data_IF_968998795082
#
_entry.id   IF_968998795082
#
_cell.length_a   1.000
_cell.length_b   1.000
_cell.length_c   1.000
_cell.angle_alpha   90.00
_cell.angle_beta   90.00
_cell.angle_gamma   90.00
#
_symmetry.space_group_name_H-M   'P 1'
#
loop_
_entity.id
_entity.type
_entity.pdbx_description
1 polymer ?
#
# COMPACT_ATOMS: atom_id res chain seq x y z
N UNK A 1 -13.72 -4.78 -10.59
CA UNK A 1 -11.93 -4.15 -10.09
C UNK A 1 -11.88 -2.55 -9.67
N UNK A 2 -11.51 -1.88 -10.87
CA UNK A 2 -11.47 -0.78 -10.08
C UNK A 2 -12.30 0.03 -9.40
N UNK A 3 -14.23 -0.78 -9.40
CA UNK A 3 -15.20 -0.12 -8.67
C UNK A 3 -14.92 -0.36 -6.50
N UNK A 4 -13.74 -1.40 -7.01
CA UNK A 4 -13.39 -1.83 -4.98
C UNK A 4 -12.12 -0.54 -4.88
N UNK A 5 -11.23 -0.91 -5.77
CA UNK A 5 -9.80 -0.28 -5.61
C UNK A 5 -9.52 0.65 -6.72
N UNK A 6 -9.24 2.14 -6.76
CA UNK A 6 -8.98 2.61 -8.12
C UNK A 6 -7.30 1.88 -8.77
N UNK A 7 -6.33 1.90 -7.59
CA UNK A 7 -5.30 1.39 -7.75
C UNK A 7 -4.72 0.46 -8.65
N UNK A 8 -6.18 -0.28 -8.90
CA UNK A 8 -5.70 -1.64 -10.17
C UNK A 8 -5.57 -1.87 -10.96
N UNK A 9 -6.13 0.01 -11.60
CA UNK A 9 -5.73 0.38 -12.82
C UNK A 9 -4.16 0.21 -12.99
N UNK A 10 -3.50 0.79 -11.84
CA UNK A 10 -1.87 0.84 -12.49
C UNK A 10 -1.70 -1.06 -12.63
N UNK A 11 -2.21 -1.52 -11.48
CA UNK A 11 -1.97 -3.16 -11.82
C UNK A 11 -1.76 -3.59 -13.41
N UNK A 12 -2.93 -3.27 -13.96
CA UNK A 12 -3.83 -3.53 -14.95
C UNK A 12 -3.22 -2.77 -16.57
N UNK A 13 -2.50 -1.45 -16.06
CA UNK A 13 -1.78 -0.80 -17.02
C UNK A 13 0.37 -1.59 -16.94
N UNK A 14 0.70 -1.51 -15.50
CA UNK A 14 1.87 -2.36 -16.08
C UNK A 14 1.67 -3.63 -15.99
N UNK A 15 0.56 -4.82 -16.02
CA UNK A 15 0.62 -6.15 -16.50
C UNK A 15 0.09 -5.59 -18.50
N UNK A 16 -0.29 -5.07 -19.31
CA UNK A 16 -0.77 -4.91 -19.81
C UNK A 16 0.72 -5.14 -20.89
N UNK A 17 1.40 -3.57 -20.24
CA UNK A 17 2.63 -2.90 -20.99
C UNK A 17 3.66 -4.12 -20.76
N UNK A 18 4.02 -4.98 -19.69
CA UNK A 18 4.94 -6.58 -19.41
C UNK A 18 3.99 -7.80 -20.82
N UNK A 19 2.82 -7.88 -20.98
CA UNK A 19 2.49 -8.65 -22.01
C UNK A 19 2.61 -7.79 -23.39
N UNK A 20 2.51 -6.88 -23.64
CA UNK A 20 3.31 -5.73 -25.01
C UNK A 20 4.26 -6.26 -25.23
N UNK A 21 5.48 -5.76 -24.24
CA UNK A 21 6.77 -6.31 -24.30
C UNK A 21 7.02 -7.57 -25.08
N UNK A 22 6.26 -8.47 -24.10
CA UNK A 22 6.55 -10.25 -24.29
C UNK A 22 6.40 -10.15 -25.68
N UNK A 23 5.33 -9.88 -26.04
CA UNK A 23 4.98 -10.10 -27.18
C UNK A 23 5.67 -9.31 -28.40
N UNK A 24 6.33 -8.21 -28.22
CA UNK A 24 7.14 -7.39 -29.09
C UNK A 24 8.27 -8.51 -29.25
N UNK A 25 8.91 -8.71 -28.00
CA UNK A 25 10.02 -9.73 -28.07
C UNK A 25 10.00 -11.05 -28.49
N UNK A 26 8.60 -11.57 -28.94
CA UNK A 26 8.44 -13.30 -29.25
C UNK A 26 8.25 -13.08 -30.87
N UNK A 27 7.68 -12.06 -31.17
CA UNK A 27 6.80 -11.47 -32.22
C UNK A 27 7.80 -11.95 -33.50
N UNK A 28 7.78 -12.87 -34.65
CA UNK A 28 8.63 -13.30 -35.65
C UNK A 28 8.23 -12.55 -36.80
N UNK A 29 7.01 -11.60 -36.79
CA UNK A 29 6.49 -11.00 -38.49
C UNK A 29 6.32 -9.57 -38.06
N UNK A 30 6.29 -9.08 -39.44
CA UNK A 30 5.98 -7.43 -39.54
C UNK A 30 4.51 -7.19 -39.22
N UNK A 31 3.88 -7.77 -37.95
CA UNK A 31 2.39 -7.46 -37.80
C UNK A 31 2.10 -6.56 -37.46
N UNK A 32 1.26 -5.52 -37.98
CA UNK A 32 0.22 -4.34 -38.15
C UNK A 32 -0.36 -5.24 -36.83
N UNK A 33 -0.96 -6.29 -37.08
CA UNK A 33 -1.54 -6.83 -36.05
C UNK A 33 -1.24 -6.93 -34.30
N UNK A 34 -0.03 -6.96 -34.43
CA UNK A 34 0.30 -6.71 -33.26
C UNK A 34 0.30 -5.20 -32.73
N UNK A 35 0.76 -4.36 -33.05
CA UNK A 35 0.57 -3.26 -32.64
C UNK A 35 -1.43 -2.47 -32.28
N UNK A 36 -1.91 -3.56 -33.43
CA UNK A 36 -3.69 -2.90 -33.17
C UNK A 36 -3.85 -4.18 -31.89
N UNK A 37 -3.26 -4.97 -31.79
CA UNK A 37 -3.07 -5.75 -30.48
C UNK A 37 -2.93 -4.59 -28.98
N UNK A 38 -2.06 -4.27 -29.39
CA UNK A 38 -1.35 -3.22 -28.41
C UNK A 38 -2.18 -2.12 -28.16
N UNK A 39 -2.30 -1.66 -29.50
CA UNK A 39 -3.76 -0.24 -29.32
C UNK A 39 -5.05 -0.71 -28.48
N UNK A 40 -5.44 -1.82 -28.84
CA UNK A 40 -7.01 -2.69 -28.11
C UNK A 40 -6.45 -2.81 -26.56
N UNK A 41 -5.68 -2.93 -25.98
CA UNK A 41 -5.17 -2.76 -24.36
C UNK A 41 -5.33 -1.60 -24.10
N UNK A 42 -4.30 -0.25 -25.14
CA UNK A 42 -4.59 0.60 -24.38
C UNK A 42 -6.03 1.59 -24.48
N UNK A 43 -6.74 1.17 -25.36
CA UNK A 43 -8.34 1.50 -25.99
C UNK A 43 -9.06 0.69 -24.60
N UNK A 44 -8.71 -0.76 -24.67
CA UNK A 44 -9.44 -1.10 -23.16
C UNK A 44 -8.97 -0.22 -21.55
N UNK A 45 -7.76 0.10 -21.35
CA UNK A 45 -7.58 0.54 -20.34
C UNK A 45 -8.41 2.01 -20.21
N UNK A 46 -8.28 2.61 -21.47
CA UNK A 46 -9.08 4.18 -21.71
C UNK A 46 -10.68 3.62 -21.27
N UNK A 47 -11.35 3.01 -22.33
CA UNK A 47 -12.77 2.20 -21.62
C UNK A 47 -12.59 2.41 -20.66
N UNK A 48 -12.18 1.69 -19.72
CA UNK A 48 -12.38 1.16 -18.31
C UNK A 48 -12.06 2.03 -17.51
N UNK A 49 -11.43 3.45 -17.35
CA UNK A 49 -11.38 4.59 -16.59
C UNK A 49 -12.63 5.42 -17.11
N UNK A 50 -13.08 5.37 -18.04
CA UNK A 50 -13.97 6.66 -18.51
C UNK A 50 -15.04 5.89 -18.00
N UNK A 51 -15.38 4.40 -18.75
CA UNK A 51 -16.99 3.96 -17.49
C UNK A 51 -16.72 4.01 -16.27
N UNK A 52 -15.99 3.83 -15.87
CA UNK A 52 -15.74 4.02 -14.01
C UNK A 52 -15.72 5.44 -13.60
N UNK A 53 -15.23 6.83 -13.87
CA UNK A 53 -15.42 8.07 -14.21
C UNK A 53 -17.01 8.19 -14.13
N UNK A 54 -17.41 7.65 -15.04
CA UNK A 54 -18.86 7.89 -15.41
C UNK A 54 -19.95 7.45 -14.43
N UNK A 55 -19.64 6.09 -13.85
CA UNK A 55 -20.50 4.98 -13.39
C UNK A 55 -19.86 5.94 -11.66
N UNK A 56 -18.82 6.09 -11.58
CA UNK A 56 -18.79 7.15 -10.32
C UNK A 56 -19.75 8.09 -10.38
N UNK A 57 -19.70 8.73 -11.23
CA UNK A 57 -20.50 10.23 -11.18
C UNK A 57 -21.99 10.34 -10.81
N UNK A 58 -22.75 9.09 -11.75
CA UNK A 58 -23.78 8.67 -11.85
C UNK A 58 -24.10 8.10 -10.28
N UNK A 59 -23.80 7.65 -9.77
CA UNK A 59 -23.80 6.83 -7.68
C UNK A 59 -23.53 8.25 -7.17
N UNK A 60 -22.78 9.12 -7.64
CA UNK A 60 -22.84 10.46 -6.58
C UNK A 60 -24.11 10.86 -6.70
N UNK A 61 -24.30 10.95 -8.22
CA UNK A 61 -25.36 11.98 -7.84
C UNK A 61 -26.83 11.65 -7.35
N UNK A 62 -27.19 10.30 -7.77
CA UNK A 62 -28.25 9.61 -7.42
C UNK A 62 -28.37 9.47 -5.58
N UNK A 63 -27.00 9.34 -5.36
CA UNK A 63 -26.97 9.00 -3.79
C UNK A 63 -26.76 10.40 -2.62
N UNK A 64 -26.77 11.40 -3.66
CA UNK A 64 -26.34 12.87 -3.09
C UNK A 64 -25.44 13.49 -2.36
N UNK A 65 -24.45 11.91 -2.34
CA UNK A 65 -23.13 11.97 -1.68
C UNK A 65 -22.12 12.69 -2.50
N UNK A 66 -21.03 13.13 -2.02
CA UNK A 66 -19.49 13.74 -2.32
C UNK A 66 -18.85 12.49 -2.60
N UNK A 67 -17.65 12.88 -3.43
CA UNK A 67 -16.54 12.15 -3.61
C UNK A 67 -15.84 12.34 -2.03
N UNK A 68 -14.91 11.27 -1.73
CA UNK A 68 -14.16 11.42 -0.44
C UNK A 68 -12.83 12.43 -0.83
N UNK A 69 -12.66 12.64 -0.44
CA UNK A 69 -11.15 13.97 0.15
C UNK A 69 -9.91 12.95 0.14
N UNK A 70 -10.27 11.60 0.43
CA UNK A 70 -9.15 10.77 0.74
C UNK A 70 -8.18 10.37 -0.27
N UNK A 71 -6.70 10.37 -0.59
CA UNK A 71 -5.53 10.19 -1.48
C UNK A 71 -6.07 10.76 -2.95
N UNK A 72 -6.58 11.79 -2.90
CA UNK A 72 -6.67 12.73 -3.95
C UNK A 72 -7.88 11.62 -5.11
N UNK A 73 -8.54 11.21 -4.49
CA UNK A 73 -10.36 10.56 -4.87
C UNK A 73 -11.37 11.18 -5.65
N UNK A 74 -11.66 12.52 -4.41
CA UNK A 74 -12.20 13.64 -5.27
C UNK A 74 -11.70 14.50 -7.04
N UNK A 75 -10.52 14.30 -6.60
CA UNK A 75 -9.13 14.99 -7.74
C UNK A 75 -9.01 14.00 -8.98
N UNK A 76 -9.83 12.37 -8.90
CA UNK A 76 -9.10 11.85 -9.69
C UNK A 76 -9.39 12.51 -11.33
N UNK A 77 -9.23 12.16 -12.70
CA UNK A 77 -9.10 13.05 -13.99
C UNK A 77 -9.15 14.22 -13.50
N UNK A 78 -8.59 15.17 -12.56
CA UNK A 78 -8.58 16.70 -12.58
C UNK A 78 -7.18 16.73 -12.85
N UNK A 79 -6.79 16.65 -13.97
CA UNK A 79 -4.81 16.56 -14.30
C UNK A 79 -4.98 18.05 -14.24
N UNK A 80 -3.92 19.02 -13.90
CA UNK A 80 -3.47 20.26 -14.81
C UNK A 80 -2.37 19.54 -15.60
N UNK A 81 -2.21 20.08 -16.96
CA UNK A 81 -1.69 19.58 -17.87
C UNK A 81 -0.15 19.71 -17.73
N UNK A 82 -0.05 21.65 -16.73
CA UNK A 82 1.10 22.00 -16.47
C UNK A 82 1.92 20.90 -15.65
N UNK A 83 1.26 20.28 -14.40
CA UNK A 83 2.04 19.00 -13.91
C UNK A 83 2.13 17.76 -14.17
N UNK A 84 2.50 17.94 -15.58
CA UNK A 84 2.08 16.11 -15.80
C UNK A 84 3.94 16.11 -16.15
N UNK A 85 5.25 16.95 -16.52
CA UNK A 85 6.38 16.64 -16.42
C UNK A 85 7.05 16.55 -14.47
N UNK A 86 6.16 17.14 -13.96
CA UNK A 86 6.48 17.03 -12.32
C UNK A 86 5.87 15.25 -11.98
N UNK A 87 4.67 14.88 -12.66
CA UNK A 87 3.98 13.87 -11.96
C UNK A 87 5.02 12.55 -12.56
N UNK A 88 5.55 12.95 -14.24
CA UNK A 88 6.35 11.86 -14.72
C UNK A 88 7.25 11.67 -13.92
N UNK A 89 8.63 13.04 -13.51
CA UNK A 89 9.48 12.88 -12.83
C UNK A 89 9.25 12.00 -11.06
N UNK A 90 8.29 12.36 -10.51
CA UNK A 90 7.96 11.75 -9.20
C UNK A 90 7.33 10.35 -9.76
N UNK A 91 7.06 9.82 -10.94
CA UNK A 91 7.06 8.70 -10.74
C UNK A 91 8.12 7.84 -11.28
N UNK A 92 8.94 8.41 -11.94
CA UNK A 92 10.68 8.04 -11.69
C UNK A 92 11.31 8.21 -10.44
N UNK A 93 11.29 9.20 -9.58
CA UNK A 93 12.38 9.44 -8.57
C UNK A 93 11.40 8.17 -7.28
N UNK A 94 10.30 8.17 -7.67
CA UNK A 94 9.60 7.10 -6.36
C UNK A 94 9.93 5.55 -6.95
N UNK A 95 9.71 5.01 -8.28
CA UNK A 95 10.11 4.16 -8.83
C UNK A 95 11.60 4.28 -8.45
N UNK A 96 12.45 4.79 -8.43
CA UNK A 96 14.04 3.84 -7.82
C UNK A 96 14.00 4.03 -6.51
N UNK A 97 13.48 5.14 -5.73
CA UNK A 97 13.14 5.12 -4.68
C UNK A 97 12.89 3.72 -4.06
N UNK A 98 11.84 3.45 -4.42
CA UNK A 98 11.28 1.92 -3.90
C UNK A 98 12.40 1.09 -4.17
N UNK A 99 13.20 0.72 -5.41
CA UNK A 99 14.27 0.06 -5.24
C UNK A 99 15.37 0.23 -4.61
N UNK A 100 15.14 1.43 -4.00
CA UNK A 100 17.21 1.43 -3.53
C UNK A 100 17.46 2.21 -2.02
N UNK A 101 15.98 2.65 -1.67
CA UNK A 101 16.03 3.47 -0.40
C UNK A 101 14.89 3.18 0.39
N UNK A 102 15.37 3.10 2.03
CA UNK A 102 14.26 2.41 2.65
C UNK A 102 12.88 3.63 2.74
N UNK A 103 12.15 4.17 1.61
CA UNK A 103 11.48 5.43 1.33
C UNK A 103 10.32 4.58 1.87
N UNK A 104 10.07 3.36 1.24
CA UNK A 104 8.67 2.89 1.91
C UNK A 104 9.17 1.23 3.38
N UNK A 105 10.30 1.57 3.74
CA UNK A 105 10.88 0.87 4.71
C UNK A 105 10.35 -1.09 4.98
N UNK A 106 10.33 -1.40 3.70
CA UNK A 106 10.05 -2.57 3.16
C UNK A 106 11.32 -3.34 2.52
N UNK A 107 12.16 -2.77 2.56
CA UNK A 107 13.64 -3.06 1.37
C UNK A 107 14.63 -2.74 2.57
N UNK A 108 15.47 -3.80 3.28
CA UNK A 108 15.88 -3.70 3.98
C UNK A 108 17.22 -3.40 3.32
N UNK A 109 18.43 -2.99 4.04
CA UNK A 109 19.40 -2.23 3.13
C UNK A 109 20.49 -2.55 2.09
N UNK A 110 20.19 -4.22 2.26
CA UNK A 110 20.99 -4.86 1.96
C UNK A 110 20.15 -5.45 0.19
N UNK A 111 18.96 -5.24 0.60
CA UNK A 111 18.10 -5.40 -0.55
C UNK A 111 18.04 -4.44 -1.64
N UNK A 112 18.22 -3.12 -0.93
CA UNK A 112 19.04 -2.55 -2.45
C UNK A 112 20.13 -2.81 -3.63
N UNK A 113 20.96 -3.59 -2.72
CA UNK A 113 22.06 -4.01 -3.60
C UNK A 113 21.52 -5.00 -4.46
N UNK A 114 20.34 -5.99 -4.29
CA UNK A 114 19.82 -7.33 -5.15
C UNK A 114 18.49 -6.34 -5.73
N UNK A 115 18.20 -5.63 -5.77
CA UNK A 115 17.18 -4.78 -6.96
C UNK A 115 18.35 -4.23 -7.74
N UNK A 116 19.49 -3.60 -7.31
CA UNK A 116 20.62 -2.52 -7.94
C UNK A 116 20.58 -4.02 -8.83
N UNK A 117 21.26 -5.00 -9.14
CA UNK A 117 21.90 -6.55 -9.58
C UNK A 117 20.41 -6.83 -10.44
N UNK A 118 19.33 -6.55 -9.90
CA UNK A 118 18.22 -7.37 -10.98
C UNK A 118 18.05 -5.74 -11.76
N UNK A 119 18.29 -4.58 -11.78
CA UNK A 119 17.91 -4.07 -12.63
C UNK A 119 19.28 -3.65 -13.37
N UNK A 120 20.47 -4.27 -13.60
CA UNK A 120 21.52 -4.44 -14.16
C UNK A 120 21.25 -5.76 -15.16
N UNK A 121 20.85 -6.83 -14.60
CA UNK A 121 20.64 -7.82 -15.62
C UNK A 121 19.42 -7.51 -16.33
N UNK A 122 18.17 -6.68 -15.79
CA UNK A 122 17.07 -6.38 -16.88
C UNK A 122 17.83 -5.51 -18.04
N UNK A 123 18.34 -4.53 -17.42
CA UNK A 123 19.22 -3.74 -18.34
C UNK A 123 19.99 -4.21 -19.74
N UNK A 124 20.98 -5.02 -19.19
CA UNK A 124 21.54 -5.72 -20.12
C UNK A 124 21.14 -6.41 -21.04
N UNK A 125 20.38 -7.47 -20.79
CA UNK A 125 19.11 -8.10 -21.17
C UNK A 125 18.44 -7.75 -21.93
N UNK A 126 17.53 -6.38 -21.82
CA UNK A 126 17.43 -5.46 -22.87
C UNK A 126 17.82 -4.89 -23.80
N UNK A 127 19.36 -4.47 -23.62
CA UNK A 127 20.23 -4.08 -24.47
C UNK A 127 20.75 -5.19 -25.34
N UNK A 128 21.06 -6.53 -24.71
CA UNK A 128 21.56 -7.12 -25.18
C UNK A 128 20.29 -7.80 -26.63
N UNK A 129 19.21 -8.40 -26.20
CA UNK A 129 18.13 -8.29 -27.23
C UNK A 129 17.96 -7.95 -28.38
N UNK A 130 18.32 -6.48 -28.99
CA UNK A 130 18.41 -6.68 -30.25
C UNK A 130 19.87 -7.43 -31.02
N UNK A 131 20.48 -7.49 -30.55
CA UNK A 131 21.77 -8.86 -30.74
C UNK A 131 21.56 -10.63 -30.77
N UNK A 132 20.51 -10.41 -29.52
CA UNK A 132 20.10 -12.06 -30.02
C UNK A 132 18.96 -12.25 -31.10
N UNK A 133 19.00 -13.08 -32.02
CA UNK A 133 18.13 -13.83 -32.42
C UNK A 133 17.58 -12.85 -34.00
N UNK A 134 16.40 -13.07 -34.12
CA UNK A 134 15.79 -13.03 -35.58
C UNK A 134 15.41 -11.78 -35.85
N UNK A 135 15.80 -10.37 -37.16
CA UNK A 135 15.67 -9.29 -37.38
C UNK A 135 14.32 -8.41 -37.00
N UNK A 136 13.85 -8.01 -36.17
CA UNK A 136 13.03 -7.24 -35.66
C UNK A 136 13.03 -5.76 -36.32
N UNK A 137 11.86 -5.29 -36.61
CA UNK A 137 11.73 -4.16 -37.36
C UNK A 137 12.40 -3.09 -36.76
N UNK A 138 12.47 -1.82 -37.47
CA UNK A 138 13.11 -0.79 -36.44
C UNK A 138 11.55 0.08 -35.76
N UNK A 139 10.81 -0.15 -36.08
CA UNK A 139 9.21 0.00 -35.61
C UNK A 139 9.07 -0.95 -34.22
N UNK A 140 9.09 -2.18 -34.02
CA UNK A 140 9.31 -2.90 -32.77
C UNK A 140 10.31 -2.60 -31.66
N UNK A 141 11.57 -2.53 -32.63
CA UNK A 141 12.20 -1.98 -31.90
C UNK A 141 12.46 -0.63 -30.90
N UNK A 142 11.75 0.87 -31.52
CA UNK A 142 11.36 1.79 -31.25
C UNK A 142 10.17 1.43 -29.75
N UNK A 143 9.02 0.66 -30.16
CA UNK A 143 8.24 0.33 -28.74
C UNK A 143 9.03 -0.73 -28.32
N UNK A 144 9.83 -1.46 -28.54
CA UNK A 144 10.30 -2.37 -26.55
C UNK A 144 11.50 -1.05 -26.19
N UNK A 145 12.11 -0.32 -27.04
CA UNK A 145 12.70 0.43 -26.46
C UNK A 145 11.82 2.06 -25.72
N UNK A 146 10.70 2.43 -25.89
CA UNK A 146 9.66 3.53 -25.57
C UNK A 146 8.98 2.45 -24.22
N UNK A 147 8.53 1.58 -24.42
CA UNK A 147 8.42 0.73 -22.83
C UNK A 147 9.08 0.11 -21.54
N UNK A 148 10.50 -0.01 -22.49
CA UNK A 148 11.53 -0.49 -21.32
C UNK A 148 11.94 1.37 -21.28
N UNK A 149 11.51 2.38 -21.42
CA UNK A 149 12.07 3.86 -20.97
C UNK A 149 11.21 4.27 -20.47
N UNK A 150 9.69 3.52 -20.26
CA UNK A 150 9.00 4.21 -20.11
C UNK A 150 7.89 3.31 -18.50
N UNK A 151 9.07 2.37 -18.60
CA UNK A 151 8.49 1.57 -17.19
C UNK A 151 8.56 2.05 -15.76
N UNK A 152 9.28 2.76 -15.34
CA UNK A 152 8.78 3.42 -14.08
C UNK A 152 7.56 4.17 -14.08
N UNK A 153 7.40 4.79 -15.18
CA UNK A 153 5.70 5.50 -15.45
C UNK A 153 4.40 4.20 -15.53
N UNK A 154 4.95 3.43 -15.68
CA UNK A 154 3.95 2.43 -16.04
C UNK A 154 4.08 1.29 -14.84
N UNK A 155 4.65 1.01 -14.39
CA UNK A 155 4.84 0.44 -13.09
C UNK A 155 4.37 1.05 -11.71
N UNK A 156 4.49 2.40 -11.77
CA UNK A 156 4.43 3.31 -10.59
C UNK A 156 2.92 4.41 -11.23
N UNK A 157 1.70 4.03 -11.89
CA UNK A 157 1.46 5.39 -12.82
C UNK A 157 0.22 5.55 -11.81
N UNK A 158 0.56 5.31 -10.29
CA UNK A 158 -0.33 5.96 -9.13
C UNK A 158 -0.87 7.44 -9.37
N UNK A 159 0.76 8.20 -9.30
CA UNK A 159 0.68 9.10 -9.33
C UNK A 159 0.06 10.39 -10.85
N UNK A 160 0.35 9.29 -11.70
CA UNK A 160 -0.34 10.17 -12.65
C UNK A 160 -2.27 10.43 -12.40
N UNK A 161 -2.32 9.69 -11.28
CA UNK A 161 -3.96 9.55 -10.94
C UNK A 161 -4.22 10.68 -10.12
N UNK A 162 -3.45 11.63 -9.69
CA UNK A 162 -3.41 13.27 -8.65
C UNK A 162 -2.98 12.85 -7.64
N UNK A 163 -2.63 11.28 -6.88
CA UNK A 163 -2.85 11.46 -5.68
C UNK A 163 -1.51 12.25 -5.38
N UNK A 164 -2.13 12.77 -3.93
CA UNK A 164 -1.22 14.17 -3.34
C UNK A 164 -0.65 13.02 -2.16
N UNK A 165 -0.93 11.80 -1.84
CA UNK A 165 -0.09 11.07 -1.02
C UNK A 165 -0.42 9.49 -1.99
N UNK A 166 0.44 8.40 -1.34
CA UNK A 166 -0.03 7.04 -1.93
C UNK A 166 0.49 6.25 -0.26
N UNK A 167 -0.20 5.18 -0.30
CA UNK A 167 0.07 4.07 0.46
C UNK A 167 0.89 3.15 0.10
N UNK A 168 1.66 2.38 0.04
CA UNK A 168 1.78 0.96 -0.12
C UNK A 168 1.04 0.30 -1.14
N UNK A 169 -0.34 -0.13 -0.55
CA UNK A 169 -1.18 -0.50 -1.29
C UNK A 169 -1.90 0.09 -2.55
N UNK A 170 -1.38 1.02 -2.66
CA UNK A 170 -1.56 1.79 -4.05
C UNK A 170 -0.78 1.62 -4.97
N UNK A 171 0.34 1.46 -4.78
CA UNK A 171 1.72 1.22 -5.59
C UNK A 171 2.08 -0.58 -5.42
N UNK A 172 0.87 -1.04 -5.60
CA UNK A 172 1.32 -2.73 -5.62
C UNK A 172 1.83 -3.35 -6.87
N UNK A 173 1.65 -1.88 -7.92
CA UNK A 173 2.19 -2.38 -9.55
C UNK A 173 3.76 -2.22 -9.33
N UNK A 174 4.64 -1.53 -8.36
CA UNK A 174 5.80 -1.82 -8.60
C UNK A 174 6.45 -3.13 -8.25
N UNK A 175 5.48 -4.14 -7.53
CA UNK A 175 6.17 -5.63 -7.80
C UNK A 175 6.50 -5.98 -9.40
N UNK A 176 5.54 -5.52 -10.03
CA UNK A 176 5.63 -6.24 -11.54
C UNK A 176 7.30 -6.37 -12.27
N UNK A 177 8.15 -5.47 -11.39
CA UNK A 177 9.57 -5.31 -11.91
C UNK A 177 10.17 -6.54 -11.33
N UNK A 178 9.90 -7.48 -10.48
CA UNK A 178 10.45 -8.92 -10.29
C UNK A 178 9.57 -10.01 -11.00
N UNK A 179 8.48 -9.59 -11.84
CA UNK A 179 7.85 -10.30 -12.80
C UNK A 179 8.47 -9.71 -14.34
N UNK A 180 9.01 -8.93 -14.44
CA UNK A 180 10.00 -8.38 -15.29
C UNK A 180 10.84 -9.19 -15.22
N UNK A 181 11.75 -9.38 -14.68
CA UNK A 181 13.15 -9.79 -14.16
C UNK A 181 13.14 -11.33 -14.62
N UNK A 182 12.03 -11.99 -13.76
CA UNK A 182 11.26 -13.28 -13.98
C UNK A 182 11.08 -13.89 -15.82
N UNK A 183 10.34 -12.69 -16.45
CA UNK A 183 10.01 -12.79 -17.81
C UNK A 183 11.08 -12.67 -18.61
N UNK A 184 12.19 -11.99 -18.36
CA UNK A 184 13.63 -12.02 -19.01
C UNK A 184 14.61 -13.16 -18.84
N UNK A 185 14.46 -13.73 -17.46
CA UNK A 185 15.23 -14.93 -17.44
C UNK A 185 14.74 -16.09 -18.44
N UNK A 186 13.25 -16.18 -18.65
CA UNK A 186 12.39 -17.31 -19.60
C UNK A 186 12.94 -17.08 -21.01
N UNK A 187 13.29 -15.62 -21.32
CA UNK A 187 13.02 -15.00 -22.67
C UNK A 187 14.30 -15.37 -23.28
N UNK A 188 15.66 -14.86 -22.26
CA UNK A 188 16.83 -14.96 -22.59
C UNK A 188 17.74 -15.86 -23.48
N UNK A 189 17.99 -16.98 -22.46
CA UNK A 189 18.05 -18.24 -23.38
C UNK A 189 17.33 -18.93 -24.25
N UNK A 190 16.25 -18.27 -24.74
CA UNK A 190 15.25 -18.77 -25.67
C UNK A 190 15.55 -18.45 -27.10
N UNK A 191 15.61 -16.85 -26.85
CA UNK A 191 16.14 -15.74 -27.96
C UNK A 191 17.80 -15.64 -28.54
N UNK A 192 18.87 -16.41 -27.45
CA UNK A 192 19.65 -16.01 -27.61
C UNK A 192 20.36 -17.42 -28.41
N UNK A 193 21.55 -16.79 -29.68
CA UNK A 193 22.33 -17.99 -30.37
C UNK A 193 23.10 -18.77 -30.13
N UNK A 194 23.61 -19.81 -30.49
CA UNK A 194 23.94 -20.98 -29.82
C UNK A 194 25.38 -20.33 -28.59
N UNK A 195 26.00 -19.47 -29.43
CA UNK A 195 27.74 -19.18 -28.58
C UNK A 195 26.73 -18.28 -27.38
N UNK A 196 26.14 -17.21 -27.56
CA UNK A 196 25.66 -16.80 -26.37
C UNK A 196 24.65 -17.67 -25.27
N UNK A 197 24.18 -18.57 -25.74
CA UNK A 197 23.09 -19.14 -25.08
C UNK A 197 23.63 -19.72 -23.97
N UNK A 198 25.14 -19.93 -23.58
CA UNK A 198 25.45 -20.25 -22.11
C UNK A 198 25.46 -19.00 -21.29
N UNK A 199 26.14 -18.20 -21.69
CA UNK A 199 25.96 -16.83 -20.84
C UNK A 199 24.54 -16.72 -20.77
N UNK A 200 23.74 -16.41 -21.74
CA UNK A 200 21.97 -16.19 -21.39
C UNK A 200 21.91 -16.92 -20.14
N UNK A 201 22.20 -18.75 -20.54
CA UNK A 201 21.73 -19.29 -18.89
C UNK A 201 22.14 -18.88 -18.02
N UNK A 202 23.42 -18.45 -17.93
CA UNK A 202 24.33 -18.34 -16.56
C UNK A 202 23.44 -17.01 -15.82
N UNK A 203 23.38 -16.12 -16.45
CA UNK A 203 22.66 -14.61 -16.31
C UNK A 203 21.29 -14.88 -15.90
N UNK A 204 20.66 -15.72 -16.32
CA UNK A 204 18.87 -16.08 -15.65
C UNK A 204 18.83 -16.84 -14.36
N UNK A 205 19.86 -17.83 -14.57
CA UNK A 205 19.94 -18.45 -13.31
C UNK A 205 20.35 -17.58 -12.15
N UNK A 206 21.50 -16.46 -12.33
CA UNK A 206 21.86 -15.41 -11.44
C UNK A 206 20.69 -14.38 -11.01
N UNK A 207 19.93 -14.06 -12.18
CA UNK A 207 18.99 -13.33 -12.10
C UNK A 207 17.77 -14.12 -10.95
N UNK A 208 17.48 -15.47 -11.21
CA UNK A 208 16.40 -16.62 -10.63
C UNK A 208 16.89 -16.52 -9.18
N UNK A 209 18.54 -16.69 -9.05
CA UNK A 209 18.32 -16.73 -7.71
C UNK A 209 18.63 -15.37 -6.77
N UNK A 210 18.55 -13.92 -7.46
CA UNK A 210 18.50 -12.81 -6.96
C UNK A 210 16.70 -12.56 -6.68
N UNK A 211 16.01 -13.07 -7.78
CA UNK A 211 14.23 -13.18 -7.36
C UNK A 211 13.90 -13.88 -6.16
N UNK A 212 14.79 -15.09 -6.22
CA UNK A 212 14.18 -15.81 -5.29
C UNK A 212 14.64 -15.20 -3.63
N UNK A 213 16.08 -14.55 -3.72
CA UNK A 213 16.48 -14.01 -2.41
C UNK A 213 15.73 -12.66 -2.46
N UNK A 214 15.02 -12.27 -2.94
CA UNK A 214 14.05 -11.22 -3.03
C UNK A 214 12.40 -11.69 -2.30
N UNK A 215 12.15 -12.62 -2.80
CA UNK A 215 11.34 -13.18 -2.30
C UNK A 215 11.31 -13.88 -1.32
N UNK A 216 12.17 -14.49 -0.45
CA UNK A 216 12.87 -14.93 0.74
C UNK A 216 12.55 -14.02 1.62
N UNK A 217 13.54 -12.79 1.22
CA UNK A 217 13.70 -11.89 2.40
C UNK A 217 12.18 -10.76 2.43
N UNK A 218 11.05 -10.87 1.26
CA UNK A 218 9.96 -10.14 1.69
C UNK A 218 9.12 -11.43 2.55
N UNK A 219 9.35 -12.70 2.63
CA UNK A 219 9.27 -13.48 3.59
C UNK A 219 8.92 -13.34 5.16
N UNK A 220 10.45 -13.04 5.42
CA UNK A 220 11.15 -12.68 6.43
C UNK A 220 10.47 -11.55 6.79
N UNK A 221 10.14 -10.61 6.28
CA UNK A 221 9.90 -9.08 6.82
C UNK A 221 8.18 -9.60 7.03
N UNK A 222 7.75 -10.13 6.23
CA UNK A 222 6.59 -10.05 6.59
C UNK A 222 6.41 -11.17 7.56
N UNK A 223 6.87 -11.79 7.85
CA UNK A 223 6.97 -13.12 9.82
C UNK A 223 7.35 -12.19 10.62
N UNK A 224 8.27 -11.24 10.46
CA UNK A 224 8.49 -10.38 11.19
C UNK A 224 7.48 -9.14 12.05
N UNK A 225 6.70 -8.64 10.31
CA UNK A 225 5.69 -8.09 10.57
C UNK A 225 4.13 -8.74 11.20
N UNK A 226 4.24 -9.52 10.88
CA UNK A 226 2.90 -10.33 11.67
C UNK A 226 3.30 -10.89 13.09
N UNK A 227 4.39 -10.92 13.29
CA UNK A 227 4.88 -11.27 14.95
C UNK A 227 5.06 -9.99 15.84
N UNK A 228 5.47 -9.02 15.21
CA UNK A 228 4.65 -7.83 15.89
C UNK A 228 3.43 -7.10 15.97
N UNK A 229 2.83 -7.95 14.89
CA UNK A 229 1.19 -7.25 14.79
C UNK A 229 0.49 -8.63 16.42
N UNK A 230 0.83 -9.49 16.33
CA UNK A 230 0.85 -10.62 16.93
C UNK A 230 0.57 -9.93 18.65
N UNK A 231 2.12 -9.87 18.67
CA UNK A 231 2.48 -8.67 20.25
C UNK A 231 1.59 -7.99 20.49
N UNK A 232 1.41 -7.09 19.14
CA UNK A 232 0.47 -5.45 19.60
C UNK A 232 -0.87 -6.23 19.97
N UNK A 233 -1.17 -7.12 19.11
CA UNK A 233 -2.29 -7.69 19.73
C UNK A 233 -2.86 -8.09 20.97
N UNK A 234 -1.91 -8.77 21.53
CA UNK A 234 -2.02 -9.30 22.78
C UNK A 234 -1.93 -8.59 24.07
N UNK A 235 -0.94 -7.17 23.50
CA UNK A 235 -0.60 -6.04 24.43
C UNK A 235 -1.75 -5.35 24.40
N UNK A 236 -2.76 -5.08 23.25
CA UNK A 236 -3.76 -4.42 23.36
C UNK A 236 -4.84 -5.10 24.08
N UNK A 237 -5.17 -6.04 23.89
CA UNK A 237 -6.15 -6.96 24.60
C UNK A 237 -6.05 -7.24 26.13
N UNK A 238 -5.04 -7.18 26.79
CA UNK A 238 -4.43 -7.45 28.13
C UNK A 238 -4.39 -5.84 28.76
N UNK A 239 -4.30 -4.84 27.46
CA UNK A 239 -4.76 -3.24 28.11
C UNK A 239 -6.46 -3.17 27.89
N UNK A 240 -6.91 -3.58 27.49
CA UNK A 240 -8.11 -3.10 27.21
C UNK A 240 -9.23 -3.49 28.00
N UNK A 241 -8.37 -5.13 28.07
CA UNK A 241 -9.31 -6.21 29.44
C UNK A 241 -8.83 -5.15 30.83
N UNK A 242 -7.78 -4.54 31.23
CA UNK A 242 -7.69 -3.80 32.20
C UNK A 242 -8.47 -2.86 32.42
N UNK A 243 -8.60 -1.87 31.42
CA UNK A 243 -9.14 -0.44 31.58
C UNK A 243 -10.74 -1.27 31.57
N UNK A 244 -11.15 -2.10 30.73
CA UNK A 244 -12.11 -2.90 31.03
C UNK A 244 -12.81 -2.90 32.70
N UNK A 245 -12.01 -3.83 32.90
CA UNK A 245 -12.09 -4.05 34.43
C UNK A 245 -12.36 -2.88 35.44
N UNK A 246 -11.55 -1.74 35.09
CA UNK A 246 -11.26 -0.48 35.73
C UNK A 246 -12.99 -0.04 35.52
N UNK A 247 -13.69 0.51 34.72
CA UNK A 247 -14.71 0.30 34.59
C UNK A 247 -16.04 -0.36 34.87
N UNK A 248 -15.83 -1.86 34.79
CA UNK A 248 -16.67 -2.34 35.59
C UNK A 248 -16.44 -2.70 37.24
N UNK A 249 -15.71 -1.77 37.62
CA UNK A 249 -15.49 -2.21 39.09
C UNK A 249 -15.92 -0.67 39.63
N UNK A 250 -15.90 0.07 38.73
CA UNK A 250 -16.41 1.60 39.03
C UNK A 250 -17.69 1.31 40.22
N UNK A 251 -17.41 2.42 40.95
CA UNK A 251 -18.66 2.38 42.08
C UNK A 251 -20.15 2.99 41.16
N UNK A 252 -21.26 2.15 41.16
CA UNK A 252 -22.28 2.64 40.55
C UNK A 252 -22.25 2.43 39.24
N UNK A 253 -21.45 1.74 38.13
CA UNK A 253 -21.29 1.51 37.06
C UNK A 253 -22.55 0.32 36.49
N UNK A 254 -23.18 0.56 35.71
CA UNK A 254 -23.78 0.03 34.95
C UNK A 254 -23.61 -0.18 33.49
N UNK A 255 -24.31 -1.85 32.98
CA UNK A 255 -23.84 -1.40 31.29
C UNK A 255 -24.40 -1.81 30.78
N UNK A 256 -26.25 -1.19 30.99
CA UNK A 256 -27.02 -0.35 30.07
C UNK A 256 -26.37 1.39 30.07
N UNK A 257 -25.64 1.70 30.51
CA UNK A 257 -25.43 3.00 30.44
C UNK A 257 -24.15 3.59 29.31
N UNK A 258 -24.16 4.35 28.52
CA UNK A 258 -23.35 4.91 27.51
C UNK A 258 -22.12 5.26 27.95
N UNK A 259 -20.90 4.71 27.21
CA UNK A 259 -19.52 4.79 27.78
C UNK A 259 -18.36 5.46 26.63
N UNK A 260 -17.77 6.41 26.83
CA UNK A 260 -16.96 7.65 26.19
C UNK A 260 -15.57 7.35 26.48
N UNK A 261 -14.42 6.50 25.60
CA UNK A 261 -13.35 6.59 25.46
C UNK A 261 -12.64 8.18 25.06
N UNK A 262 -11.67 8.74 25.92
CA UNK A 262 -11.07 10.11 25.57
C UNK A 262 -9.49 9.89 25.51
N UNK A 263 -8.86 10.39 24.71
CA UNK A 263 -7.49 10.28 24.25
C UNK A 263 -6.91 9.06 23.94
N UNK A 264 -5.99 9.61 23.52
CA UNK A 264 -5.03 8.33 21.83
C UNK A 264 -3.92 8.18 23.27
N UNK A 265 -4.13 7.07 23.34
CA UNK A 265 -2.58 6.66 24.00
C UNK A 265 -1.61 6.55 22.85
N UNK A 266 -0.80 7.52 23.23
CA UNK A 266 0.52 7.55 22.09
C UNK A 266 1.93 7.15 22.47
N UNK A 267 2.83 6.91 22.20
CA UNK A 267 4.16 6.58 22.18
C UNK A 267 4.75 6.50 23.23
N UNK A 268 4.47 7.64 24.03
CA UNK A 268 5.59 8.13 24.91
C UNK A 268 4.86 8.23 26.60
N UNK A 269 2.93 7.39 26.65
CA UNK A 269 2.17 7.46 27.46
C UNK A 269 2.07 6.41 28.50
N UNK A 270 2.51 5.19 27.82
CA UNK A 270 2.07 3.56 28.34
C UNK A 270 2.35 2.91 27.56
N UNK A 271 3.82 1.89 28.04
CA UNK A 271 4.13 0.68 27.12
C UNK A 271 4.73 0.71 25.67
N UNK A 272 5.29 -0.28 25.72
CA UNK A 272 6.49 -0.05 24.29
C UNK A 272 6.33 -1.48 23.76
N UNK A 273 6.47 -1.36 22.16
CA UNK A 273 7.07 -2.76 21.75
C UNK A 273 8.33 -2.56 21.79
N UNK A 274 8.73 -4.19 22.08
CA UNK A 274 10.43 -4.46 22.14
C UNK A 274 11.18 -3.78 21.15
N UNK A 275 12.23 -2.88 21.61
CA UNK A 275 13.17 -2.36 20.39
C UNK A 275 13.45 -3.49 19.25
N UNK A 276 13.57 -4.86 19.14
CA UNK A 276 14.20 -5.03 18.43
C UNK A 276 12.72 -5.31 17.26
N UNK A 277 11.64 -4.97 17.59
CA UNK A 277 10.72 -4.36 16.41
C UNK A 277 11.25 -2.92 15.96
N UNK A 278 11.91 -2.01 16.37
CA UNK A 278 12.01 -0.81 16.15
C UNK A 278 12.70 -0.82 14.69
N UNK A 279 13.21 -1.20 13.80
CA UNK A 279 13.60 -1.74 12.29
C UNK A 279 12.21 -2.56 11.47
N UNK A 280 11.10 -2.34 12.14
CA UNK A 280 9.93 -3.01 11.31
C UNK A 280 9.16 -1.95 11.76
N UNK A 281 8.76 -1.52 9.46
CA UNK A 281 7.51 -0.57 9.62
C UNK A 281 6.49 -1.12 8.93
N UNK A 282 5.37 -0.77 8.21
CA UNK A 282 4.15 -0.91 7.40
C UNK A 282 3.30 -0.13 7.34
N UNK A 283 2.68 -0.29 6.02
CA UNK A 283 1.61 1.04 5.55
C UNK A 283 0.51 -0.02 6.32
N UNK A 284 -0.49 0.91 7.20
CA UNK A 284 -1.49 0.48 8.73
C UNK A 284 -0.81 -0.10 9.32
N UNK A 285 0.02 -0.31 9.75
CA UNK A 285 0.60 -0.58 10.86
C UNK A 285 0.78 0.81 12.04
N UNK A 286 0.78 0.46 13.14
CA UNK A 286 1.10 1.36 14.34
C UNK A 286 2.68 0.88 14.80
N UNK A 287 3.33 1.64 15.39
CA UNK A 287 4.25 1.02 15.93
C UNK A 287 4.36 1.08 17.86
N UNK A 288 3.22 1.05 17.55
CA UNK A 288 2.44 1.54 18.95
C UNK A 288 2.16 0.17 19.83
N UNK A 289 2.04 -0.53 20.55
CA UNK A 289 1.46 -1.59 20.95
C UNK A 289 0.12 -1.67 20.83
N UNK A 290 -0.72 -0.23 21.34
CA UNK A 290 -2.11 0.03 21.53
C UNK A 290 -2.70 0.92 20.34
N UNK A 291 -1.86 0.93 19.35
CA UNK A 291 -2.27 1.65 17.45
C UNK A 291 -3.36 0.94 17.14
N UNK A 292 -4.39 0.14 17.79
CA UNK A 292 -5.32 -0.61 17.39
C UNK A 292 -6.58 0.71 18.32
N UNK A 293 -6.34 0.88 19.13
CA UNK A 293 -6.78 1.90 19.80
C UNK A 293 -6.73 3.33 20.18
N UNK A 294 -7.40 3.62 18.87
CA UNK A 294 -7.22 4.97 18.38
C UNK A 294 -8.40 6.32 18.98
N UNK A 295 -9.30 5.63 18.57
CA UNK A 295 -10.97 6.26 18.89
C UNK A 295 -11.38 5.45 19.84
N UNK A 296 -12.70 6.55 20.31
CA UNK A 296 -13.56 5.79 21.34
C UNK A 296 -14.75 4.39 20.35
N UNK A 297 -14.77 5.18 18.84
CA UNK A 297 -15.04 3.77 17.77
C UNK A 297 -14.43 2.74 17.76
N UNK A 298 -12.61 2.93 17.78
CA UNK A 298 -11.64 1.66 17.92
C UNK A 298 -11.74 0.99 19.20
N UNK A 299 -11.77 1.43 19.90
CA UNK A 299 -12.19 1.10 21.16
C UNK A 299 -13.28 0.23 21.57
N UNK A 300 -14.67 0.92 21.32
CA UNK A 300 -16.09 0.07 20.96
C UNK A 300 -15.57 -1.04 20.30
N UNK A 301 -15.43 -0.77 18.69
CA UNK A 301 -15.14 -1.92 17.76
C UNK A 301 -14.44 -3.27 18.41
N UNK A 302 -13.17 -2.82 19.07
CA UNK A 302 -12.24 -3.72 19.56
C UNK A 302 -12.86 -4.78 20.74
N UNK A 303 -13.28 -3.84 21.66
CA UNK A 303 -13.88 -4.75 22.76
C UNK A 303 -15.05 -5.90 22.32
N UNK A 304 -15.94 -5.19 21.35
CA UNK A 304 -17.29 -5.68 20.84
C UNK A 304 -16.44 -7.19 20.00
N UNK A 305 -15.36 -6.88 19.37
CA UNK A 305 -15.22 -8.04 18.31
C UNK A 305 -14.02 -9.29 18.71
N UNK A 306 -13.14 -8.80 19.89
CA UNK A 306 -12.47 -9.36 20.16
C UNK A 306 -12.78 -9.79 21.83
N UNK A 307 -13.68 -9.09 22.76
CA UNK A 307 -13.88 -9.45 24.01
C UNK A 307 -14.72 -9.98 23.92
N UNK A 308 -16.12 -9.49 23.13
CA UNK A 308 -17.31 -10.00 23.18
C UNK A 308 -17.94 -9.03 24.09
N UNK A 309 -17.53 -8.01 24.54
CA UNK A 309 -18.07 -6.63 25.01
C UNK A 309 -18.37 -5.38 24.31
N UNK A 310 -20.08 -5.64 23.81
CA UNK A 310 -20.51 -4.54 23.60
C UNK A 310 -20.73 -3.53 24.31
N UNK A 311 -20.18 -2.21 24.06
CA UNK A 311 -20.61 -0.84 25.02
C UNK A 311 -21.50 0.33 24.27
N UNK A 312 -22.59 0.63 25.27
CA UNK A 312 -23.59 1.33 24.32
C UNK A 312 -22.31 3.25 24.07
N UNK A 313 -22.55 3.54 22.86
CA UNK A 313 -22.51 5.13 22.70
C UNK A 313 -23.42 5.92 23.35
N UNK A 314 -22.88 7.18 23.63
CA UNK A 314 -23.55 8.48 23.89
C UNK A 314 -23.82 8.46 22.46
N UNK A 315 -24.58 9.82 22.74
CA UNK A 315 -24.87 10.61 21.42
C UNK A 315 -23.82 10.96 20.48
N UNK A 316 -23.46 12.18 19.18
CA UNK A 316 -22.53 12.37 18.95
C UNK A 316 -22.51 13.78 19.15
N UNK A 317 -23.14 14.06 20.01
CA UNK A 317 -23.44 15.93 20.75
C UNK A 317 -23.10 15.58 21.75
N UNK A 318 -23.33 14.70 22.75
CA UNK A 318 -23.26 14.52 23.93
C UNK A 318 -21.33 14.46 24.03
N UNK A 319 -21.09 13.47 23.11
CA UNK A 319 -19.44 13.21 23.15
C UNK A 319 -18.80 14.34 22.84
N UNK A 320 -19.30 15.12 21.72
CA UNK A 320 -18.67 16.43 21.77
C UNK A 320 -18.67 17.32 22.75
N UNK A 321 -19.86 17.28 23.21
CA UNK A 321 -19.67 18.87 24.53
C UNK A 321 -18.72 18.09 25.61
N UNK A 322 -18.82 16.52 25.84
CA UNK A 322 -18.18 15.78 27.39
C UNK A 322 -16.40 16.13 26.83
N UNK A 323 -16.19 15.93 25.31
CA UNK A 323 -14.64 15.86 25.07
C UNK A 323 -13.69 17.37 25.08
N UNK A 324 -14.73 18.56 25.17
CA UNK A 324 -14.64 19.58 25.52
C UNK A 324 -14.74 20.05 27.02
N UNK A 325 -15.10 19.78 27.38
CA UNK A 325 -15.74 20.12 28.94
C UNK A 325 -14.66 20.12 29.68
N UNK A 326 -14.34 21.22 30.94
CA UNK A 326 -13.34 21.32 31.50
C UNK A 326 -13.24 20.21 32.94
N UNK A 327 -14.32 19.80 33.11
CA UNK A 327 -14.18 18.21 33.59
C UNK A 327 -13.81 16.86 33.45
N UNK A 328 -13.80 16.76 32.11
CA UNK A 328 -13.03 15.67 31.19
C UNK A 328 -11.51 15.51 31.06
N UNK A 329 -11.03 17.64 30.86
CA UNK A 329 -9.80 17.96 30.98
C UNK A 329 -8.90 18.01 31.98
N UNK A 330 -9.61 17.81 32.71
CA UNK A 330 -9.42 18.02 34.56
C UNK A 330 -9.11 16.03 34.83
N UNK A 331 -10.01 15.40 34.35
CA UNK A 331 -9.97 14.30 34.78
C UNK A 331 -8.30 13.51 34.82
N UNK A 332 -8.01 12.67 36.14
CA UNK A 332 -6.61 12.23 35.54
C UNK A 332 -6.54 10.88 34.42
N UNK A 333 -5.44 10.64 33.72
CA UNK A 333 -5.59 9.91 33.15
C UNK A 333 -5.03 8.22 33.40
N UNK A 334 -5.68 7.35 32.66
CA UNK A 334 -5.34 5.58 33.38
C UNK A 334 -3.91 5.72 33.21
N UNK A 335 -3.39 5.16 34.23
CA UNK A 335 -3.92 4.33 35.01
C UNK A 335 -4.37 4.90 36.73
N UNK A 336 -4.26 6.25 36.19
CA UNK A 336 -4.48 6.68 38.17
C UNK A 336 -6.18 6.64 38.07
N UNK A 337 -6.23 6.59 39.72
CA UNK A 337 -7.66 6.73 40.37
C UNK A 337 -8.11 8.08 39.68
N UNK A 338 -9.84 8.02 39.83
CA UNK A 338 -10.39 9.10 38.98
C UNK A 338 -10.43 9.20 37.72
N UNK A 339 -9.56 8.03 36.61
CA UNK A 339 -9.58 7.85 35.58
C UNK A 339 -10.96 7.94 34.78
N UNK A 340 -12.05 6.82 35.21
CA UNK A 340 -13.32 6.82 35.13
C UNK A 340 -13.99 7.33 36.16
N UNK A 341 -15.23 8.22 35.42
CA UNK A 341 -16.13 8.69 36.33
C UNK A 341 -17.75 8.81 35.41
N UNK A 342 -18.53 9.33 35.70
CA UNK A 342 -20.13 9.74 35.35
C UNK A 342 -20.03 10.68 35.14
N UNK A 343 -20.26 11.38 34.05
CA UNK A 343 -20.00 13.20 33.77
C UNK A 343 -21.03 13.10 32.73
N UNK A 344 -22.77 13.70 33.56
CA UNK A 344 -24.06 14.07 32.82
C UNK A 344 -24.26 12.34 31.79
N UNK A 345 -24.08 11.36 32.79
CA UNK A 345 -25.08 10.35 32.58
C UNK A 345 -24.03 9.30 31.44
N UNK A 346 -22.93 9.55 31.56
CA UNK A 346 -21.90 8.95 30.74
C UNK A 346 -20.97 8.79 31.22
N UNK A 347 -20.48 7.11 30.84
CA UNK A 347 -19.24 7.12 31.72
C UNK A 347 -17.98 7.56 31.11
N UNK A 348 -17.18 8.25 31.19
CA UNK A 348 -15.90 8.90 30.68
C UNK A 348 -15.23 7.81 30.77
N UNK A 349 -14.14 7.41 30.65
CA UNK A 349 -12.57 6.91 30.40
C UNK A 349 -11.59 7.66 29.86
N UNK A 350 -11.18 8.22 30.65
CA UNK A 350 -9.95 9.05 29.74
C UNK A 350 -8.16 8.50 30.09
N UNK A 351 -8.24 8.30 28.90
CA UNK A 351 -6.72 7.39 28.56
C UNK A 351 -5.89 8.37 27.96
N UNK A 352 -5.83 9.38 27.73
CA UNK A 352 -4.86 10.43 27.39
C UNK A 352 -5.35 11.99 27.08
N UNK A 353 -4.50 12.64 27.38
CA UNK A 353 -4.87 14.05 26.24
C UNK A 353 -5.41 13.97 25.26
N UNK A 354 -6.27 14.80 24.56
CA UNK A 354 -6.82 15.44 23.36
C UNK A 354 -5.49 15.91 22.54
#
# INVERSE_FOLDING_TARGET
SMGIYQAYLCTAVALLALRGLQLLLLSQSKDKALIQKMLRYAAGLLLALVLYLLINKALLALSGAQAAQYMGMSEMGKINPRLIPHLIKTCYLQFFGFLFTDMEQVVPGAMGVVNGLLLAFIVVAMSALPFFGKKRTRLQNACVALIFLALPLLLNSVYMMNAESTHMLMRYSMAFFYVLAGMLMELLPTLALSRPRAAARGASLAAAALVFLSGFSFTVYSNQLYFMLNTSYEGATEYASRVLYRLETAEGYDATEPVLFVGYVGTTDYGHLPDYFSHIRGSGISTHPYGVLVTDSHWKAFLRSYLGMPLLSPTDEQSALLRQSDAVKNMPRYPSDGCVQKLDGVWVVKLADE
#
